data_IF_122575872766
#
_entry.id   IF_122575872766
#
_cell.length_a   1.000
_cell.length_b   1.000
_cell.length_c   1.000
_cell.angle_alpha   90.00
_cell.angle_beta   90.00
_cell.angle_gamma   90.00
#
_symmetry.space_group_name_H-M   'P 1'
#
loop_
_entity.id
_entity.type
_entity.pdbx_description
1 polymer ?
#
# COMPACT_ATOMS: atom_id res chain seq x y z
N UNK A 1 17.66 -3.96 -0.43
CA UNK A 1 16.94 -5.16 -1.06
C UNK A 1 15.52 -4.74 -1.79
N UNK A 2 15.23 -5.61 -2.22
CA UNK A 2 13.82 -5.44 -2.76
C UNK A 2 12.97 -7.08 -2.54
N UNK A 3 11.75 -7.18 -2.69
CA UNK A 3 11.14 -7.98 -1.80
C UNK A 3 9.85 -8.22 -2.61
N UNK A 4 8.93 -9.21 -3.45
CA UNK A 4 7.59 -9.10 -3.79
C UNK A 4 6.85 -10.00 -2.99
N UNK A 5 6.14 -9.42 -2.19
CA UNK A 5 5.17 -10.46 -0.83
C UNK A 5 4.16 -10.51 -1.51
N UNK A 6 3.71 -11.96 -1.49
CA UNK A 6 1.85 -12.20 -1.95
C UNK A 6 1.34 -11.86 -1.12
N UNK A 7 0.56 -10.52 -1.34
CA UNK A 7 -0.23 -9.59 0.06
C UNK A 7 -1.21 -8.75 -1.17
N UNK A 8 -1.94 -9.79 -1.10
CA UNK A 8 -3.67 -8.89 -2.00
C UNK A 8 -4.64 -8.23 -1.03
N UNK A 9 -5.43 -7.46 -1.07
CA UNK A 9 -6.04 -6.75 -0.23
C UNK A 9 -7.54 -6.58 -1.10
N UNK A 10 -8.49 -6.73 -0.46
CA UNK A 10 -10.27 -6.63 -1.13
C UNK A 10 -10.31 -5.15 -0.49
N UNK A 11 -10.87 -4.18 -1.57
CA UNK A 11 -11.07 -2.82 -1.10
C UNK A 11 -12.55 -2.72 -0.66
N UNK A 12 -13.24 -3.75 -0.68
CA UNK A 12 -14.64 -3.72 -0.56
C UNK A 12 -14.93 -4.51 1.14
N UNK A 13 -13.96 -4.90 1.47
CA UNK A 13 -13.80 -5.52 2.87
C UNK A 13 -14.23 -4.84 4.10
N UNK A 14 -15.75 -5.34 4.49
CA UNK A 14 -16.33 -4.45 5.44
C UNK A 14 -15.33 -4.40 6.89
N UNK A 15 -13.93 -5.21 6.87
CA UNK A 15 -13.71 -5.39 8.17
C UNK A 15 -12.39 -4.16 8.29
N UNK A 16 -12.29 -3.65 7.42
CA UNK A 16 -11.10 -3.03 7.23
C UNK A 16 -10.81 -2.45 8.88
N UNK A 17 -9.63 -2.08 8.91
CA UNK A 17 -9.02 -2.07 10.54
C UNK A 17 -9.57 -0.43 11.08
N UNK A 18 -9.55 -0.41 11.90
CA UNK A 18 -9.91 0.98 12.66
C UNK A 18 -8.46 1.81 13.25
N UNK A 19 -9.11 2.74 12.98
CA UNK A 19 -7.79 4.04 13.42
C UNK A 19 -6.84 3.44 15.09
N UNK A 20 -7.30 2.94 15.49
CA UNK A 20 -7.00 2.31 17.05
C UNK A 20 -5.88 0.87 16.97
N UNK A 21 -6.70 0.08 16.01
CA UNK A 21 -5.75 -1.13 15.57
C UNK A 21 -4.65 -0.73 14.75
N UNK A 22 -4.82 0.20 13.69
CA UNK A 22 -3.99 0.88 13.30
C UNK A 22 -2.63 1.37 13.70
N UNK A 23 -2.83 1.90 14.83
CA UNK A 23 -2.04 2.54 15.48
C UNK A 23 -0.98 1.67 16.73
N UNK A 24 -1.49 0.67 17.03
CA UNK A 24 -1.42 -0.61 17.89
C UNK A 24 -0.54 -1.41 16.52
N UNK A 25 -0.77 -1.87 15.40
CA UNK A 25 0.32 -2.52 14.30
C UNK A 25 0.98 -1.63 13.89
N UNK A 26 1.14 -0.21 13.82
CA UNK A 26 2.44 0.42 13.56
C UNK A 26 3.32 0.50 14.83
N UNK A 27 3.05 0.25 15.81
CA UNK A 27 3.93 0.70 16.89
C UNK A 27 4.43 -0.45 17.01
N UNK A 28 3.75 -1.86 16.88
CA UNK A 28 4.48 -3.64 16.93
C UNK A 28 5.68 -3.80 15.55
N UNK A 29 5.07 -3.01 14.53
CA UNK A 29 5.60 -3.16 13.67
C UNK A 29 7.37 -1.69 13.74
N UNK A 30 6.97 -1.16 14.43
CA UNK A 30 8.06 0.03 14.18
C UNK A 30 9.07 -0.48 15.05
N UNK A 31 8.86 -1.42 16.25
CA UNK A 31 9.55 -2.04 16.74
C UNK A 31 10.30 -3.31 16.39
N UNK A 32 9.70 -4.03 15.54
CA UNK A 32 10.69 -5.03 15.07
C UNK A 32 11.39 -4.46 13.45
N UNK A 33 10.77 -3.54 13.39
CA UNK A 33 11.78 -2.48 11.91
C UNK A 33 12.74 -2.01 12.65
N UNK A 34 12.99 -1.59 13.48
CA UNK A 34 13.99 -1.12 14.15
C UNK A 34 15.23 -1.65 14.95
N UNK A 35 14.14 -2.80 15.69
CA UNK A 35 15.43 -4.15 16.03
C UNK A 35 16.38 -4.90 15.11
N UNK A 36 16.02 -4.65 13.56
CA UNK A 36 16.51 -4.84 12.17
C UNK A 36 18.01 -3.59 11.93
N UNK A 37 17.78 -2.48 12.98
CA UNK A 37 18.50 -1.28 11.85
C UNK A 37 17.87 -0.69 10.93
N UNK A 38 16.56 -0.72 10.39
CA UNK A 38 15.74 -0.16 9.10
C UNK A 38 16.18 1.00 9.51
N UNK A 39 16.39 1.69 8.58
CA UNK A 39 16.28 3.47 8.63
C UNK A 39 14.62 3.43 7.93
N UNK A 40 14.08 2.66 6.42
CA UNK A 40 13.12 3.12 5.68
C UNK A 40 12.90 1.98 5.41
N UNK A 41 11.30 2.36 5.17
CA UNK A 41 10.94 1.10 3.89
C UNK A 41 10.30 1.68 2.99
N UNK A 42 10.03 1.17 1.84
CA UNK A 42 9.06 1.64 0.65
C UNK A 42 8.10 0.45 0.15
N UNK A 43 6.58 0.51 0.10
CA UNK A 43 5.84 -0.22 -0.20
C UNK A 43 5.73 0.29 -1.48
N UNK A 44 5.04 -0.67 -2.45
CA UNK A 44 5.21 -0.03 -3.88
C UNK A 44 3.76 -1.19 -4.23
N UNK A 45 2.61 -0.42 -4.42
CA UNK A 45 1.30 -1.01 -5.10
C UNK A 45 0.83 -0.54 -6.12
N UNK A 46 0.05 -1.98 -6.88
CA UNK A 46 -0.88 -1.44 -7.64
C UNK A 46 -2.16 -2.17 -7.08
N UNK A 47 -3.09 -1.21 -7.97
CA UNK A 47 -4.73 -1.77 -7.27
C UNK A 47 -5.64 -1.32 -8.67
N UNK A 48 -6.25 -2.34 -8.89
CA UNK A 48 -7.77 -2.15 -9.68
C UNK A 48 -8.74 -1.94 -8.61
N UNK A 49 -10.14 -2.19 -9.41
CA UNK A 49 -11.89 -1.39 -9.20
C UNK A 49 -11.79 -2.14 -7.68
N UNK A 50 -11.23 -3.08 -7.29
CA UNK A 50 -12.34 -4.43 -6.03
C UNK A 50 -10.76 -4.57 -5.70
N UNK A 51 -9.53 -4.80 -6.24
CA UNK A 51 -8.26 -5.21 -5.43
C UNK A 51 -7.10 -4.49 -5.46
N UNK A 52 -6.19 -4.24 -4.10
CA UNK A 52 -4.97 -3.91 -4.53
C UNK A 52 -4.15 -5.43 -3.61
N UNK A 53 -2.45 -5.04 -4.49
CA UNK A 53 -1.84 -5.54 -4.22
C UNK A 53 -0.17 -5.14 -3.89
N UNK A 54 0.56 -5.52 -3.20
CA UNK A 54 1.93 -5.04 -3.13
C UNK A 54 2.66 -5.64 -3.95
N UNK A 55 3.54 -4.79 -5.00
CA UNK A 55 4.14 -5.32 -6.09
C UNK A 55 5.63 -5.37 -5.34
N UNK A 56 6.02 -4.38 -5.01
CA UNK A 56 7.52 -4.56 -4.10
C UNK A 56 7.27 -4.24 -2.20
N UNK A 57 8.06 -4.81 -1.77
CA UNK A 57 8.84 -3.71 -0.41
C UNK A 57 10.44 -3.63 -0.62
N UNK A 58 10.79 -2.38 -0.52
CA UNK A 58 12.15 -1.94 -0.13
C UNK A 58 12.56 -1.07 0.50
N UNK A 59 13.87 -1.62 1.04
CA UNK A 59 14.14 -1.29 2.63
C UNK A 59 15.70 -0.65 2.38
N UNK A 60 15.87 -0.11 3.95
CA UNK A 60 17.06 0.90 3.93
C UNK A 60 17.65 0.37 5.13
N UNK A 61 19.07 -0.03 5.12
CA UNK A 61 19.91 0.19 4.34
C UNK A 61 19.67 -1.66 3.57
N UNK A 62 19.99 -1.07 2.31
CA UNK A 62 19.74 -2.32 1.37
C UNK A 62 20.40 -4.06 1.69
N UNK A 63 21.26 -3.56 2.42
CA UNK A 63 21.78 -4.76 2.92
C UNK A 63 21.10 -5.74 4.24
N UNK A 64 19.97 -5.38 4.50
CA UNK A 64 19.53 -5.98 5.87
C UNK A 64 18.47 -7.11 5.09
N UNK A 65 18.41 -7.81 6.06
CA UNK A 65 17.16 -9.17 5.41
C UNK A 65 16.64 -9.04 6.66
N UNK A 66 14.97 -8.94 5.96
CA UNK A 66 14.01 -9.19 6.81
C UNK A 66 13.18 -10.24 6.82
N UNK A 67 12.68 -11.36 7.69
CA UNK A 67 12.20 -12.63 7.30
C UNK A 67 10.43 -12.37 6.60
N UNK A 68 10.20 -13.00 6.14
CA UNK A 68 9.13 -13.35 4.90
C UNK A 68 7.43 -12.89 5.96
N UNK A 69 7.88 -12.99 7.33
CA UNK A 69 6.22 -12.80 7.77
C UNK A 69 6.93 -11.68 8.10
N UNK A 70 7.97 -10.57 8.56
CA UNK A 70 7.80 -9.20 8.98
C UNK A 70 7.53 -8.55 7.51
N UNK A 71 7.95 -9.01 5.97
CA UNK A 71 7.65 -8.27 4.99
C UNK A 71 6.11 -8.60 4.68
N UNK A 72 5.52 -9.36 5.09
CA UNK A 72 4.35 -9.72 4.51
C UNK A 72 3.17 -9.15 5.34
N UNK A 73 3.64 -8.75 7.06
CA UNK A 73 3.02 -7.74 7.75
C UNK A 73 3.35 -6.27 7.64
N UNK A 74 4.26 -5.77 7.16
CA UNK A 74 4.64 -4.69 6.78
C UNK A 74 4.00 -4.48 5.51
N UNK A 75 3.79 -4.54 4.29
CA UNK A 75 3.08 -5.03 3.03
C UNK A 75 1.65 -4.93 3.45
N UNK A 76 0.80 -5.55 4.29
CA UNK A 76 -0.67 -5.50 4.71
C UNK A 76 -0.79 -4.08 5.38
N UNK A 77 -0.18 -3.80 6.36
CA UNK A 77 -0.06 -2.70 6.88
C UNK A 77 0.40 -1.62 6.05
N UNK A 78 1.02 -1.46 5.15
CA UNK A 78 0.79 -0.52 3.99
C UNK A 78 -0.36 -0.21 3.46
N UNK A 79 -0.94 -1.27 3.19
CA UNK A 79 -1.85 -1.48 2.00
C UNK A 79 -3.20 -0.58 2.54
N UNK A 80 -3.04 -1.10 4.44
CA UNK A 80 -4.18 -0.51 5.41
C UNK A 80 -4.49 0.63 5.34
N UNK A 81 -3.32 1.40 5.70
CA UNK A 81 -2.78 2.55 6.51
C UNK A 81 -2.86 3.55 5.24
N UNK A 82 -2.74 2.96 4.08
CA UNK A 82 -3.24 3.98 2.37
C UNK A 82 -4.10 3.72 2.66
N UNK A 83 -5.23 3.25 2.25
CA UNK A 83 -6.34 2.65 2.28
C UNK A 83 -7.29 3.70 3.19
N UNK A 84 -6.60 3.84 4.71
CA UNK A 84 -7.22 4.16 5.44
C UNK A 84 -7.49 6.05 5.45
N UNK A 85 -6.26 6.39 4.67
CA UNK A 85 -6.70 7.68 4.72
C UNK A 85 -6.38 8.46 3.43
N UNK A 86 -6.27 7.66 2.33
CA UNK A 86 -6.93 8.04 0.82
C UNK A 86 -7.67 6.69 0.27
N UNK A 87 -8.94 6.80 0.08
CA UNK A 87 -9.42 5.92 -0.10
C UNK A 87 -9.42 5.39 -1.95
N UNK A 88 -8.69 6.02 -2.68
CA UNK A 88 -8.63 5.98 -4.22
C UNK A 88 -10.24 6.46 -4.51
N UNK A 89 -9.61 7.41 -5.99
CA UNK A 89 -10.95 7.19 -6.57
C UNK A 89 -11.80 6.09 -7.16
N UNK A 90 -13.01 6.37 -6.70
CA UNK A 90 -13.83 5.42 -7.54
C UNK A 90 -14.02 5.51 -8.80
N UNK A 91 -13.76 4.34 -9.42
CA UNK A 91 -13.45 4.74 -11.44
C UNK A 91 -12.55 5.19 -12.02
N UNK A 92 -11.08 5.16 -11.45
CA UNK A 92 -9.91 5.04 -11.84
C UNK A 92 -10.02 4.15 -13.04
N UNK A 93 -9.02 3.60 -13.75
CA UNK A 93 -9.20 2.44 -14.44
C UNK A 93 -7.99 2.18 -13.86
N UNK A 94 -6.68 2.40 -13.41
CA UNK A 94 -5.85 2.09 -12.76
C UNK A 94 -5.42 2.84 -11.75
N UNK A 95 -4.84 2.37 -10.29
CA UNK A 95 -4.58 3.18 -9.24
C UNK A 95 -3.19 2.34 -8.93
N UNK A 96 -1.80 3.39 -8.67
CA UNK A 96 -1.09 2.78 -8.26
C UNK A 96 -0.43 4.16 -7.36
N UNK A 97 0.74 3.16 -6.59
CA UNK A 97 1.49 4.76 -5.11
C UNK A 97 2.58 3.84 -4.65
N UNK A 98 3.06 4.58 -4.22
CA UNK A 98 3.63 3.84 -3.05
C UNK A 98 3.85 4.67 -1.57
N UNK A 99 3.51 3.57 -0.75
CA UNK A 99 4.01 4.40 0.67
C UNK A 99 5.64 4.53 1.25
N UNK A 100 6.25 5.05 1.92
CA UNK A 100 7.79 5.11 2.42
C UNK A 100 7.37 5.75 3.76
N UNK A 101 7.97 4.89 4.97
CA UNK A 101 8.20 5.14 5.68
C UNK A 101 9.30 5.64 6.49
N UNK A 102 9.85 6.43 7.04
CA UNK A 102 11.17 6.77 7.62
C UNK A 102 10.59 6.28 9.06
N UNK A 103 11.09 5.31 9.58
CA UNK A 103 11.59 4.56 10.72
C UNK A 103 12.15 5.45 11.74
N UNK A 104 12.92 6.29 11.37
CA UNK A 104 13.90 7.14 12.53
C UNK A 104 12.95 8.23 13.05
N UNK A 105 11.85 8.68 11.83
CA UNK A 105 11.22 9.93 12.67
C UNK A 105 9.95 9.77 12.73
N UNK A 106 9.87 8.08 12.42
CA UNK A 106 7.94 7.27 12.30
C UNK A 106 7.18 8.17 11.47
N UNK A 107 7.26 8.50 10.62
CA UNK A 107 6.52 9.91 9.67
C UNK A 107 6.41 8.89 8.00
N UNK A 108 4.99 8.94 7.70
CA UNK A 108 4.63 8.13 6.36
C UNK A 108 4.16 8.96 5.45
N UNK A 109 5.04 8.69 4.54
CA UNK A 109 4.46 9.38 3.28
C UNK A 109 3.67 8.63 2.08
N UNK A 110 3.28 9.23 1.67
CA UNK A 110 2.17 8.47 0.57
C UNK A 110 2.56 9.22 -0.68
N UNK A 111 2.92 8.85 -1.45
CA UNK A 111 2.22 8.69 -3.01
C UNK A 111 0.90 7.80 -4.14
N UNK A 112 0.48 8.79 -4.38
CA UNK A 112 -0.77 7.83 -5.39
C UNK A 112 -0.80 8.23 -6.60
N UNK A 113 -1.27 8.10 -7.50
CA UNK A 113 -1.24 8.06 -9.18
C UNK A 113 -2.50 7.38 -9.62
N UNK A 114 -3.24 8.16 -10.36
CA UNK A 114 -4.31 7.45 -11.25
C UNK A 114 -4.47 7.86 -12.39
N UNK A 115 -5.00 6.88 -13.20
CA UNK A 115 -4.97 6.82 -14.53
C UNK A 115 -6.67 6.64 -15.09
N UNK A 116 -7.30 7.88 -15.58
CA UNK A 116 -8.72 7.60 -16.33
C UNK A 116 -8.27 7.02 -17.83
N UNK A 117 -9.87 6.70 -18.46
CA UNK A 117 -9.83 6.79 -19.74
C UNK A 117 -11.28 7.57 -19.87
N UNK A 118 -11.10 8.51 -21.27
CA UNK A 118 -12.49 8.94 -21.43
C UNK A 118 -13.21 8.20 -22.16
N UNK A 119 -14.57 7.79 -22.01
CA UNK A 119 -15.56 7.12 -23.15
C UNK A 119 -16.29 8.05 -24.06
N UNK A 120 -15.97 7.96 -25.32
CA UNK A 120 -17.03 8.87 -26.35
C UNK A 120 -18.41 7.73 -26.89
N UNK A 121 -19.71 8.08 -26.48
CA UNK A 121 -20.80 7.34 -27.34
C UNK A 121 -21.45 8.17 -28.27
N UNK A 122 -21.02 7.30 -29.52
CA UNK A 122 -22.52 8.27 -30.46
C UNK A 122 -22.98 7.47 -31.31
N UNK A 123 -24.27 7.54 -30.86
CA UNK A 123 -25.51 6.56 -31.28
C UNK A 123 -25.91 7.35 -32.40
N UNK A 124 -26.43 6.67 -33.63
CA UNK A 124 -27.38 6.72 -34.68
C UNK A 124 -28.81 6.58 -34.47
N UNK A 125 -29.62 6.87 -34.46
CA UNK A 125 -31.06 6.10 -34.88
C UNK A 125 -31.60 6.47 -36.34
N UNK A 126 -31.06 5.74 -37.02
CA UNK A 126 -31.69 6.08 -38.24
C UNK A 126 -33.90 5.60 -38.47
N UNK A 127 -34.52 6.56 -39.11
CA UNK A 127 -35.69 6.44 -38.89
C UNK A 127 -36.43 4.81 -39.21
#
# INVERSE_FOLDING_TARGET
>A
MTYTPDCTYDLADPDMPSQEELAETRRHLLTDLRALSLAQIEVQYFADEDTAHVETISVLPATALIAEDLQRRAAAFGLDFTYSVNLGVKHALSNQGSLTWDLLSDSIDIFHSETYVAVENTTHRGL
#
